data_IF_895387323833
#
_entry.id   IF_895387323833
#
_cell.length_a   1.000
_cell.length_b   1.000
_cell.length_c   1.000
_cell.angle_alpha   90.00
_cell.angle_beta   90.00
_cell.angle_gamma   90.00
#
_symmetry.space_group_name_H-M   'P 1'
#
loop_
_entity.id
_entity.type
_entity.pdbx_description
1 polymer ?
#
# COMPACT_ATOMS: atom_id res chain seq x y z
N UNK A 1 -8.65 -12.94 -29.15
CA UNK A 1 -7.34 -14.20 -29.58
C UNK A 1 -6.50 -13.97 -29.14
N UNK A 2 -5.50 -14.87 -28.19
CA UNK A 2 -3.95 -14.06 -27.60
C UNK A 2 -3.13 -14.75 -28.68
N UNK A 3 -2.34 -13.79 -29.37
CA UNK A 3 -1.41 -13.63 -30.51
C UNK A 3 -0.04 -14.35 -29.84
N UNK A 4 0.34 -15.32 -29.82
CA UNK A 4 1.58 -15.49 -28.91
C UNK A 4 2.92 -15.03 -29.97
N UNK A 5 3.37 -13.82 -29.22
CA UNK A 5 4.72 -13.09 -29.60
C UNK A 5 5.60 -14.26 -29.63
N UNK A 6 6.33 -14.27 -31.05
CA UNK A 6 7.57 -15.39 -30.98
C UNK A 6 8.91 -14.69 -31.42
N UNK A 7 8.45 -13.38 -31.34
CA UNK A 7 9.80 -12.41 -32.31
C UNK A 7 10.30 -11.70 -30.44
N UNK A 8 10.17 -12.06 -29.69
CA UNK A 8 10.88 -12.02 -28.27
C UNK A 8 11.93 -12.37 -27.82
N UNK A 9 13.19 -11.96 -28.11
CA UNK A 9 14.38 -12.59 -27.69
C UNK A 9 14.78 -12.74 -26.38
N UNK A 10 15.33 -13.47 -25.63
CA UNK A 10 15.17 -13.07 -24.47
C UNK A 10 16.45 -12.43 -23.80
N UNK A 11 16.43 -11.85 -23.24
CA UNK A 11 17.76 -11.27 -22.25
C UNK A 11 18.90 -11.45 -21.97
N UNK A 12 19.96 -11.22 -22.40
CA UNK A 12 21.58 -11.89 -22.79
C UNK A 12 21.57 -12.18 -20.91
N UNK A 13 21.07 -11.10 -20.52
CA UNK A 13 21.38 -11.37 -18.53
C UNK A 13 20.16 -11.97 -17.65
N UNK A 14 20.27 -12.43 -16.45
CA UNK A 14 19.11 -12.65 -15.89
C UNK A 14 18.58 -11.18 -15.27
N UNK A 15 17.37 -10.99 -15.49
CA UNK A 15 16.77 -9.87 -15.08
C UNK A 15 16.15 -9.92 -13.66
N UNK A 16 16.13 -10.25 -12.18
CA UNK A 16 15.17 -10.36 -11.07
C UNK A 16 14.19 -9.35 -11.36
N UNK A 17 13.13 -10.08 -10.53
CA UNK A 17 11.45 -9.47 -10.74
C UNK A 17 11.62 -8.46 -9.86
N UNK A 18 12.65 -8.62 -8.40
CA UNK A 18 12.24 -7.90 -7.41
C UNK A 18 13.77 -7.27 -6.66
N UNK A 19 15.03 -6.91 -7.25
CA UNK A 19 16.01 -6.78 -6.76
C UNK A 19 15.79 -5.38 -6.09
N UNK A 20 16.36 -5.31 -4.75
CA UNK A 20 15.99 -4.13 -4.14
C UNK A 20 17.68 -3.44 -4.74
N UNK A 21 17.37 -1.92 -4.52
CA UNK A 21 17.76 -0.86 -5.46
C UNK A 21 18.22 0.43 -4.24
N UNK A 22 19.19 0.53 -3.74
CA UNK A 22 19.64 1.17 -2.56
C UNK A 22 19.68 2.75 -2.94
N UNK A 23 19.60 3.93 -2.60
CA UNK A 23 19.38 4.94 -3.20
C UNK A 23 20.44 5.93 -2.41
N UNK A 24 20.70 5.62 -0.80
CA UNK A 24 21.83 6.17 -0.49
C UNK A 24 21.10 6.57 1.34
N UNK A 25 19.93 7.11 1.14
CA UNK A 25 19.38 7.78 1.96
C UNK A 25 18.93 6.96 3.01
N UNK A 26 18.88 5.09 3.14
CA UNK A 26 17.80 4.26 3.23
C UNK A 26 18.65 4.03 5.25
N UNK A 27 20.44 3.97 5.21
CA UNK A 27 20.55 3.63 6.53
C UNK A 27 20.71 5.13 7.70
N UNK A 28 20.34 6.39 7.27
CA UNK A 28 20.33 7.35 8.04
C UNK A 28 18.52 7.24 8.34
N UNK A 29 17.89 6.88 7.85
CA UNK A 29 16.70 7.03 8.04
C UNK A 29 16.44 5.62 8.99
N UNK A 30 17.18 4.53 8.69
CA UNK A 30 17.18 3.78 9.87
C UNK A 30 17.70 3.58 11.26
N UNK A 31 18.99 4.26 11.37
CA UNK A 31 19.96 4.72 12.11
C UNK A 31 18.83 5.65 13.12
N UNK A 32 17.94 6.93 12.25
CA UNK A 32 17.50 8.17 13.22
C UNK A 32 16.07 7.27 13.63
N UNK A 33 15.29 6.24 13.38
CA UNK A 33 14.40 5.50 14.04
C UNK A 33 14.74 4.55 15.05
N UNK A 34 16.34 3.72 15.02
CA UNK A 34 16.66 3.30 15.92
C UNK A 34 17.34 4.29 16.88
N UNK A 35 17.92 5.45 17.15
CA UNK A 35 18.06 6.46 17.80
C UNK A 35 17.15 6.88 18.53
N UNK A 36 15.75 7.07 18.18
CA UNK A 36 14.37 7.79 18.47
C UNK A 36 13.65 6.65 18.98
N UNK A 37 13.98 5.07 18.93
CA UNK A 37 13.02 4.13 19.39
C UNK A 37 11.50 4.38 18.28
N UNK A 38 11.44 4.49 17.71
CA UNK A 38 10.41 4.73 16.78
C UNK A 38 10.77 3.35 15.46
N UNK A 39 10.65 2.19 15.66
CA UNK A 39 11.15 1.31 14.86
C UNK A 39 9.61 0.33 14.48
N UNK A 40 8.51 0.84 14.84
CA UNK A 40 7.56 0.35 15.24
C UNK A 40 6.40 0.90 14.00
N UNK A 41 4.98 0.59 13.93
CA UNK A 41 4.15 1.03 13.20
C UNK A 41 3.86 2.55 13.88
N UNK A 42 4.28 3.18 14.53
CA UNK A 42 4.16 4.75 14.54
C UNK A 42 5.23 4.94 14.76
N UNK A 43 5.49 6.85 14.11
CA UNK A 43 6.93 7.44 14.21
C UNK A 43 6.80 8.32 12.98
N UNK A 44 7.77 9.10 13.02
CA UNK A 44 7.66 10.52 11.83
C UNK A 44 7.66 10.06 10.44
N UNK A 45 8.75 8.76 10.38
CA UNK A 45 9.38 8.04 8.83
C UNK A 45 7.54 7.77 8.74
N UNK A 46 6.70 6.87 9.10
CA UNK A 46 5.55 6.35 8.71
C UNK A 46 4.72 7.68 8.19
N UNK A 47 4.36 8.91 9.41
CA UNK A 47 3.69 9.77 8.89
C UNK A 47 3.85 10.31 7.70
N UNK A 48 5.24 10.73 7.58
CA UNK A 48 5.89 11.41 6.38
C UNK A 48 5.68 10.35 5.15
N UNK A 49 5.46 8.84 5.14
CA UNK A 49 5.23 8.41 4.02
C UNK A 49 3.59 8.41 3.64
N UNK A 50 2.88 8.00 4.48
CA UNK A 50 1.22 8.88 4.79
C UNK A 50 1.27 10.21 3.81
N UNK A 51 1.70 11.37 4.50
CA UNK A 51 1.22 12.56 4.02
C UNK A 51 2.11 12.82 2.24
N UNK A 52 3.44 12.18 1.98
CA UNK A 52 3.91 12.23 0.69
C UNK A 52 2.79 11.37 -0.52
N UNK A 53 2.01 9.85 0.52
CA UNK A 53 1.49 9.96 -0.75
C UNK A 53 0.35 10.20 -1.22
N UNK A 54 -0.46 10.81 0.44
CA UNK A 54 -1.70 11.30 0.04
C UNK A 54 -1.52 12.60 -1.02
N UNK A 55 -0.37 13.41 -1.08
CA UNK A 55 -0.22 14.39 -1.82
C UNK A 55 0.09 14.04 -3.19
N UNK A 56 0.48 13.20 -3.85
CA UNK A 56 1.05 12.76 -4.70
C UNK A 56 0.02 11.79 -5.77
N UNK A 57 -1.16 11.07 -4.55
CA UNK A 57 -2.36 10.67 -5.21
C UNK A 57 -3.60 11.62 -5.20
N UNK A 58 -3.32 13.05 -4.60
CA UNK A 58 -4.06 14.13 -4.86
C UNK A 58 -5.80 13.56 -3.48
N UNK A 59 -4.90 12.71 -2.40
CA UNK A 59 -5.70 12.10 -1.92
C UNK A 59 -5.76 12.95 -0.12
N UNK A 60 -7.02 13.49 0.37
CA UNK A 60 -6.99 14.04 1.67
C UNK A 60 -6.05 13.31 2.85
N UNK A 61 -6.07 11.77 2.47
CA UNK A 61 -5.53 11.02 3.72
C UNK A 61 -4.89 9.88 2.90
N UNK A 62 -4.04 9.22 3.44
CA UNK A 62 -3.45 7.79 3.25
C UNK A 62 -3.10 7.46 4.55
N UNK A 63 -3.13 6.29 4.57
CA UNK A 63 -2.59 5.15 5.45
C UNK A 63 -1.69 4.02 5.10
N UNK A 64 -0.58 3.85 6.00
CA UNK A 64 -0.03 2.83 5.82
C UNK A 64 -0.49 1.74 6.51
N UNK A 65 -0.25 0.12 5.37
CA UNK A 65 -0.91 -1.09 6.17
C UNK A 65 0.54 -1.84 5.81
N UNK A 66 0.41 -3.23 6.70
CA UNK A 66 1.61 -3.50 6.76
C UNK A 66 1.33 -5.21 5.10
N UNK A 67 0.64 -4.47 3.96
CA UNK A 67 0.75 -5.24 3.22
C UNK A 67 -0.24 -4.75 2.39
N UNK A 68 0.16 -4.91 0.87
CA UNK A 68 -1.12 -4.82 0.14
C UNK A 68 -2.08 -5.33 -0.09
N UNK A 69 -1.95 -6.50 0.32
CA UNK A 69 -3.34 -7.86 0.58
C UNK A 69 -4.23 -6.61 1.46
N UNK A 70 -3.65 -6.57 2.73
CA UNK A 70 -4.56 -5.67 3.89
C UNK A 70 -5.50 -4.93 2.94
N UNK A 71 -4.19 -4.18 2.45
CA UNK A 71 -4.80 -2.41 1.84
C UNK A 71 -5.78 -2.85 0.99
N UNK A 72 -5.79 -4.41 -0.08
CA UNK A 72 -6.79 -4.05 -1.65
C UNK A 72 -7.83 -5.07 -0.54
N UNK A 73 -7.87 -5.60 0.33
CA UNK A 73 -9.20 -5.93 1.51
C UNK A 73 -10.04 -4.81 2.22
N UNK A 74 -9.23 -3.84 2.79
CA UNK A 74 -9.91 -2.63 2.85
C UNK A 74 -10.74 -1.90 1.89
N UNK A 75 -9.90 -1.60 0.72
CA UNK A 75 -10.14 -0.87 -0.37
C UNK A 75 -12.14 -1.88 -0.85
N UNK A 76 -12.09 -3.06 -0.84
CA UNK A 76 -12.87 -3.82 -1.65
C UNK A 76 -14.16 -3.80 -0.24
N UNK A 77 -13.91 -3.69 0.98
CA UNK A 77 -14.58 -3.21 2.25
C UNK A 77 -15.48 -1.80 2.13
N UNK A 78 -14.55 -1.20 1.62
CA UNK A 78 -14.86 0.32 1.77
C UNK A 78 -15.88 0.34 1.03
N UNK A 79 -15.31 -0.05 -0.45
CA UNK A 79 -16.63 0.22 -1.55
C UNK A 79 -17.66 -0.79 -1.78
N UNK A 80 -17.86 -1.15 -0.90
CA UNK A 80 -19.55 -2.03 -0.42
C UNK A 80 -19.51 -3.69 -0.76
N UNK A 81 -18.02 -4.13 -1.22
CA UNK A 81 -18.12 -5.51 -1.49
C UNK A 81 -18.81 -6.75 -0.23
N UNK A 82 -19.52 -7.94 -0.57
CA UNK A 82 -19.89 -8.66 0.53
C UNK A 82 -18.44 -9.82 0.50
N UNK A 83 -18.39 -10.16 1.54
CA UNK A 83 -17.61 -11.41 2.11
C UNK A 83 -18.41 -12.34 2.75
N UNK A 84 -18.59 -12.87 1.88
CA UNK A 84 -19.08 -14.42 2.39
C UNK A 84 -20.64 -14.23 2.60
N UNK A 85 -21.30 -13.20 1.39
CA UNK A 85 -22.54 -13.22 1.63
C UNK A 85 -22.76 -12.30 2.67
N UNK A 86 -22.08 -11.59 3.45
CA UNK A 86 -22.37 -10.50 4.39
C UNK A 86 -22.65 -9.24 3.59
N UNK A 87 -23.60 -8.14 4.33
CA UNK A 87 -22.59 -6.72 3.83
C UNK A 87 -21.82 -6.26 4.06
N UNK A 88 -20.87 -5.51 3.69
CA UNK A 88 -19.49 -5.28 4.30
C UNK A 88 -20.22 -4.05 4.79
N UNK A 89 -19.65 -3.05 6.27
CA UNK A 89 -19.93 -2.34 6.84
C UNK A 89 -20.77 -1.60 6.52
N UNK A 90 -22.09 -1.58 7.00
CA UNK A 90 -23.28 -0.46 6.83
C UNK A 90 -23.28 0.45 5.80
N UNK A 91 -23.75 0.54 5.09
CA UNK A 91 -24.79 1.38 4.58
C UNK A 91 -26.17 1.13 5.55
N UNK A 92 -25.98 0.46 6.48
CA UNK A 92 -27.28 0.48 6.89
C UNK A 92 -27.58 1.53 8.26
N UNK A 93 -28.77 2.60 7.93
CA UNK A 93 -29.26 2.75 8.91
C UNK A 93 -28.62 4.11 10.04
N UNK A 94 -28.50 5.15 9.62
CA UNK A 94 -28.68 6.36 9.99
C UNK A 94 -29.87 7.11 9.89
N UNK A 95 -31.34 5.70 9.86
CA UNK A 95 -31.94 6.13 9.30
C UNK A 95 -32.84 6.66 10.53
N UNK A 96 -33.68 7.49 11.02
CA UNK A 96 -34.48 7.94 11.58
C UNK A 96 -34.43 7.41 13.30
N UNK A 97 -34.15 8.22 14.12
CA UNK A 97 -35.06 8.12 15.45
C UNK A 97 -35.25 9.58 15.36
N UNK A 98 -36.51 10.17 15.66
CA UNK A 98 -37.55 11.14 15.77
C UNK A 98 -37.77 11.17 17.29
#
# INVERSE_FOLDING_TARGET
MYVRRTDIKPFDKKVWLASPTMHGDELKYITEAYDSNWMSTVGANINEVEHIAAQKAEMKYAVALSSCTAALHLCVRAAGERLYGRPAIGHGAVEGRR
#
